data_IF_624409202645
#
_entry.id   IF_624409202645
#
_cell.length_a   1.000
_cell.length_b   1.000
_cell.length_c   1.000
_cell.angle_alpha   90.00
_cell.angle_beta   90.00
_cell.angle_gamma   90.00
#
_symmetry.space_group_name_H-M   'P 1'
#
loop_
_entity.id
_entity.type
_entity.pdbx_description
1 polymer ?
#
# COMPACT_ATOMS: atom_id res chain seq x y z
N UNK A 1 5.30 -8.59 -23.72
CA UNK A 1 3.88 -8.29 -24.03
C UNK A 1 4.23 -8.38 -25.62
N UNK A 2 2.86 -8.90 -26.08
CA UNK A 2 2.66 -8.36 -28.09
C UNK A 2 2.53 -7.03 -27.98
N UNK A 3 2.02 -6.08 -27.19
CA UNK A 3 2.03 -4.42 -26.98
C UNK A 3 2.41 -3.68 -26.45
N UNK A 4 3.04 -4.60 -25.15
CA UNK A 4 3.63 -3.79 -24.19
C UNK A 4 4.75 -4.01 -23.73
N UNK A 5 5.78 -3.93 -22.82
CA UNK A 5 6.91 -4.43 -22.67
C UNK A 5 6.22 -4.10 -21.13
N UNK A 6 7.31 -5.27 -20.42
CA UNK A 6 6.79 -5.41 -18.57
C UNK A 6 8.04 -5.52 -18.05
N UNK A 7 8.28 -4.33 -17.71
CA UNK A 7 9.63 -4.55 -16.96
C UNK A 7 9.39 -5.18 -15.36
N UNK A 8 10.24 -6.34 -15.65
CA UNK A 8 10.10 -7.25 -14.09
C UNK A 8 11.50 -7.22 -13.17
N UNK A 9 12.72 -6.32 -13.94
CA UNK A 9 14.03 -6.17 -13.14
C UNK A 9 13.90 -5.19 -12.47
N UNK A 10 13.05 -3.99 -12.29
CA UNK A 10 13.21 -2.92 -11.21
C UNK A 10 12.48 -3.29 -9.80
N UNK A 11 13.36 -2.82 -8.78
CA UNK A 11 13.03 -3.45 -7.56
C UNK A 11 11.74 -2.46 -7.36
N UNK A 12 10.83 -3.61 -6.00
CA UNK A 12 9.89 -2.27 -5.88
C UNK A 12 10.05 -0.99 -5.33
N UNK A 13 10.93 -0.68 -4.59
CA UNK A 13 11.13 0.49 -3.98
C UNK A 13 12.09 1.76 -4.65
N UNK A 14 12.62 1.13 -5.74
CA UNK A 14 12.83 1.83 -7.15
C UNK A 14 11.61 2.01 -8.40
N UNK A 15 10.82 1.63 -8.21
CA UNK A 15 10.03 1.71 -9.08
C UNK A 15 9.37 3.10 -9.77
N UNK A 16 8.85 4.08 -8.32
CA UNK A 16 9.32 5.46 -8.57
C UNK A 16 9.63 6.34 -8.97
N UNK A 17 11.73 6.19 -8.14
CA UNK A 17 12.85 6.78 -9.13
C UNK A 17 12.76 6.08 -10.16
N UNK A 18 12.35 5.12 -10.70
CA UNK A 18 12.72 4.67 -12.20
C UNK A 18 11.96 5.45 -13.20
N UNK A 19 11.03 5.55 -12.90
CA UNK A 19 9.72 6.12 -13.78
C UNK A 19 10.05 7.80 -13.83
N UNK A 20 10.71 8.18 -12.30
CA UNK A 20 10.54 9.75 -12.84
C UNK A 20 12.24 10.12 -13.76
N UNK A 21 12.91 9.31 -13.55
CA UNK A 21 14.32 8.94 -14.25
C UNK A 21 14.00 8.66 -15.95
N UNK A 22 13.05 8.64 -15.86
CA UNK A 22 12.36 8.47 -17.32
C UNK A 22 12.06 6.99 -18.00
N UNK A 23 12.42 5.96 -17.12
CA UNK A 23 12.38 4.52 -17.29
C UNK A 23 10.74 4.24 -17.61
N UNK A 24 9.89 3.82 -18.74
CA UNK A 24 8.97 3.14 -18.72
C UNK A 24 7.95 4.46 -18.99
N UNK A 25 6.67 3.88 -19.73
CA UNK A 25 5.30 4.90 -19.87
C UNK A 25 4.90 5.17 -18.70
N UNK A 26 4.74 3.53 -17.92
CA UNK A 26 3.43 3.95 -17.07
C UNK A 26 4.20 2.91 -15.22
N UNK A 27 3.68 3.22 -14.55
CA UNK A 27 4.42 2.46 -13.23
C UNK A 27 3.25 2.42 -12.41
N UNK A 28 2.89 1.41 -11.44
CA UNK A 28 1.96 0.90 -10.72
C UNK A 28 2.51 1.51 -9.32
N UNK A 29 2.26 2.41 -8.12
CA UNK A 29 2.66 3.22 -7.22
C UNK A 29 1.79 2.94 -5.79
N UNK A 30 1.93 2.55 -4.91
CA UNK A 30 1.46 2.81 -3.68
C UNK A 30 0.94 4.34 -3.18
N UNK A 31 0.11 4.32 -2.44
CA UNK A 31 0.12 5.81 -1.25
C UNK A 31 0.49 5.84 -0.14
N UNK A 32 1.55 6.82 -0.36
CA UNK A 32 1.34 7.55 -0.46
C UNK A 32 1.89 8.82 -1.39
N UNK A 33 3.06 7.60 -2.19
CA UNK A 33 3.80 7.53 -3.17
C UNK A 33 3.14 7.90 -4.19
N UNK A 34 2.38 7.60 -5.17
CA UNK A 34 1.45 8.04 -6.04
C UNK A 34 0.90 9.54 -5.65
N UNK A 35 0.62 10.06 -4.69
CA UNK A 35 -0.08 11.23 -4.98
C UNK A 35 1.45 11.90 -4.55
N UNK A 36 2.19 11.77 -3.60
CA UNK A 36 3.47 12.80 -3.54
C UNK A 36 4.15 12.96 -5.25
N UNK A 37 4.10 12.29 -6.21
CA UNK A 37 4.62 12.42 -7.57
C UNK A 37 3.69 13.46 -8.01
N UNK A 38 2.30 13.35 -8.16
CA UNK A 38 1.29 13.86 -8.61
C UNK A 38 1.18 14.92 -8.16
N UNK A 39 1.36 15.94 -7.08
CA UNK A 39 1.58 16.90 -6.49
C UNK A 39 3.07 17.77 -6.91
N UNK A 40 4.28 16.86 -6.96
CA UNK A 40 5.48 17.50 -7.58
C UNK A 40 5.24 17.46 -8.98
N UNK A 41 4.44 16.98 -9.61
CA UNK A 41 4.21 17.33 -11.41
C UNK A 41 5.11 16.41 -11.61
N UNK A 42 5.09 15.32 -11.19
CA UNK A 42 6.58 14.57 -12.47
C UNK A 42 5.62 13.14 -12.38
N UNK A 43 4.32 12.99 -12.23
CA UNK A 43 3.41 12.41 -13.08
C UNK A 43 2.00 12.52 -12.59
N UNK A 44 1.02 11.53 -12.72
CA UNK A 44 -0.60 11.79 -13.37
C UNK A 44 -1.40 10.49 -12.51
N UNK A 45 -1.96 10.21 -11.97
CA UNK A 45 -2.69 8.97 -11.79
C UNK A 45 -4.07 9.17 -12.84
N UNK A 46 -3.58 8.12 -13.59
CA UNK A 46 -4.41 7.23 -14.65
C UNK A 46 -5.41 6.70 -14.53
N UNK A 47 -5.48 5.54 -13.63
CA UNK A 47 -6.07 4.40 -13.04
C UNK A 47 -5.85 4.26 -11.98
N UNK A 48 -7.61 3.44 -10.89
CA UNK A 48 -7.00 2.70 -9.77
C UNK A 48 -7.30 1.05 -9.74
N UNK A 49 -5.78 0.66 -9.97
CA UNK A 49 -5.69 -1.02 -9.93
C UNK A 49 -6.78 -1.46 -8.94
N UNK A 50 -7.04 -1.01 -7.99
CA UNK A 50 -7.90 -1.84 -6.49
C UNK A 50 -9.20 -1.71 -7.41
N UNK A 51 -9.65 -0.32 -7.61
CA UNK A 51 -11.10 -0.58 -8.39
C UNK A 51 -11.49 -1.35 -9.52
N UNK A 52 -10.26 -1.60 -10.36
CA UNK A 52 -10.42 -2.41 -11.49
C UNK A 52 -10.54 -3.82 -11.60
N UNK A 53 -9.23 -4.43 -10.41
CA UNK A 53 -9.22 -5.32 -9.73
C UNK A 53 -10.51 -6.38 -8.82
N UNK A 54 -11.28 -5.46 -8.67
CA UNK A 54 -12.86 -5.79 -7.57
C UNK A 54 -12.41 -6.28 -6.23
N UNK A 55 -12.97 -7.50 -5.86
CA UNK A 55 -12.29 -7.53 -4.11
C UNK A 55 -11.34 -8.96 -4.24
N UNK A 56 -10.23 -8.34 -3.92
CA UNK A 56 -9.14 -9.18 -3.95
C UNK A 56 -8.25 -9.56 -2.55
N UNK A 57 -7.89 -10.37 -2.51
CA UNK A 57 -7.14 -10.37 -1.25
C UNK A 57 -5.60 -10.10 -0.83
N UNK A 58 -5.54 -8.80 -0.74
CA UNK A 58 -4.50 -7.88 -1.09
C UNK A 58 -3.43 -8.64 0.06
N UNK A 59 -3.26 -8.31 1.19
CA UNK A 59 -2.77 -8.72 2.10
C UNK A 59 -3.09 -10.02 2.64
N UNK A 60 -2.16 -11.18 2.87
CA UNK A 60 -2.46 -12.37 3.45
C UNK A 60 -0.94 -12.57 4.68
N UNK A 61 -1.16 -12.65 6.12
CA UNK A 61 -0.21 -13.23 6.67
C UNK A 61 0.04 -14.58 6.51
N UNK A 62 1.07 -15.40 6.83
CA UNK A 62 0.79 -16.56 6.72
C UNK A 62 2.25 -17.14 7.92
N UNK A 63 1.85 -18.42 8.66
CA UNK A 63 2.63 -18.89 9.69
C UNK A 63 2.95 -20.34 9.07
N UNK A 64 4.20 -21.03 9.59
CA UNK A 64 4.57 -22.48 9.57
C UNK A 64 3.27 -23.24 10.48
N UNK A 65 2.68 -24.17 9.65
CA UNK A 65 1.31 -25.04 10.03
C UNK A 65 2.11 -25.44 11.66
N UNK A 66 3.64 -25.81 11.75
CA UNK A 66 3.26 -26.31 13.32
C UNK A 66 3.77 -25.00 14.28
N UNK A 67 3.92 -23.79 13.69
CA UNK A 67 3.75 -22.97 14.93
C UNK A 67 2.35 -22.23 15.41
N UNK A 68 1.20 -22.39 14.16
CA UNK A 68 0.21 -22.12 14.09
C UNK A 68 -0.31 -23.41 15.78
N UNK A 69 -0.05 -24.77 15.39
CA UNK A 69 -0.59 -26.19 16.20
C UNK A 69 0.31 -25.84 16.87
N UNK A 70 0.93 -25.52 17.60
CA UNK A 70 2.20 -25.01 18.91
C UNK A 70 1.72 -24.21 19.56
N UNK A 71 1.16 -22.79 19.00
CA UNK A 71 0.63 -21.64 19.39
C UNK A 71 -0.99 -20.84 18.96
N UNK A 72 -1.59 -21.77 19.47
CA UNK A 72 -3.33 -21.23 18.72
C UNK A 72 -3.06 -19.86 19.20
N UNK A 73 -3.40 -19.66 20.53
CA UNK A 73 -3.71 -18.00 21.43
C UNK A 73 -3.14 -17.23 20.93
N UNK A 74 -1.50 -17.05 20.55
CA UNK A 74 -1.09 -16.43 19.90
C UNK A 74 -1.57 -16.01 18.27
N UNK A 75 -1.46 -17.24 17.75
CA UNK A 75 -2.51 -16.84 16.20
C UNK A 75 -3.65 -16.06 16.22
N UNK A 76 -4.65 -16.78 17.53
CA UNK A 76 -5.79 -16.11 17.24
C UNK A 76 -5.81 -14.54 17.76
N UNK A 77 -4.67 -14.27 19.08
CA UNK A 77 -4.46 -12.96 19.33
C UNK A 77 -4.41 -12.28 18.06
N UNK A 78 -3.44 -12.79 17.47
CA UNK A 78 -2.95 -11.99 16.00
C UNK A 78 -4.17 -11.41 15.43
N UNK A 79 -4.91 -12.54 15.22
CA UNK A 79 -5.90 -12.08 14.06
C UNK A 79 -7.48 -11.47 14.92
N UNK A 80 -7.29 -11.69 16.15
CA UNK A 80 -8.24 -10.70 16.50
C UNK A 80 -7.60 -9.13 16.52
N UNK A 81 -6.02 -8.35 17.06
CA UNK A 81 -5.63 -7.58 16.57
C UNK A 81 -5.81 -6.79 15.20
N UNK A 82 -5.61 -8.11 14.28
CA UNK A 82 -6.10 -7.16 12.81
C UNK A 82 -7.59 -6.71 12.68
N UNK A 83 -8.25 -7.94 12.86
CA UNK A 83 -9.52 -7.15 12.82
C UNK A 83 -10.36 -6.36 13.96
N UNK A 84 -9.43 -6.35 15.14
CA UNK A 84 -9.69 -4.82 15.89
C UNK A 84 -9.16 -3.47 14.74
N UNK A 85 -7.99 -3.58 14.42
CA UNK A 85 -7.65 -2.54 13.35
C UNK A 85 -8.55 -2.74 12.56
N UNK A 86 -9.15 -3.29 11.43
CA UNK A 86 -10.05 -3.12 10.63
C UNK A 86 -11.09 -2.39 10.82
N UNK A 87 -11.49 -2.80 12.01
CA UNK A 87 -12.98 -1.79 12.44
C UNK A 87 -12.82 -0.51 13.13
N UNK A 88 -11.28 -0.38 13.79
CA UNK A 88 -10.94 1.10 13.80
C UNK A 88 -11.04 1.88 12.43
N UNK A 89 -10.37 1.26 11.46
CA UNK A 89 -10.07 2.21 10.34
C UNK A 89 -11.14 2.33 9.98
N UNK A 90 -12.19 1.73 9.66
CA UNK A 90 -13.76 1.36 9.00
C UNK A 90 -14.46 2.70 9.81
N UNK A 91 -14.33 2.79 11.16
CA UNK A 91 -15.19 4.21 12.36
C UNK A 91 -14.91 4.96 12.21
N UNK A 92 -13.13 5.00 11.45
CA UNK A 92 -12.63 6.78 11.85
C UNK A 92 -12.36 7.29 10.56
N UNK A 93 -12.23 8.65 10.60
CA UNK A 93 -12.05 9.42 9.62
C UNK A 93 -10.94 8.97 9.16
N UNK A 94 -10.16 9.48 7.85
CA UNK A 94 -8.79 9.86 7.33
C UNK A 94 -8.10 10.84 7.75
N UNK A 95 -8.27 11.76 8.94
CA UNK A 95 -7.43 12.78 9.63
C UNK A 95 -7.41 12.13 10.83
N UNK A 96 -8.11 11.36 11.17
CA UNK A 96 -7.96 10.11 12.43
C UNK A 96 -6.87 9.09 11.84
N UNK A 97 -7.04 8.63 11.09
CA UNK A 97 -6.30 7.63 10.62
C UNK A 97 -4.74 7.79 10.30
N UNK A 98 -4.67 9.45 9.47
CA UNK A 98 -3.78 9.83 9.21
C UNK A 98 -2.69 10.17 10.44
N UNK A 99 -3.64 10.70 10.97
CA UNK A 99 -2.63 10.96 12.66
C UNK A 99 -2.06 9.87 13.61
N UNK A 100 -2.79 8.52 13.11
CA UNK A 100 -2.13 7.77 13.81
C UNK A 100 -0.66 7.03 13.08
N UNK A 101 -1.00 7.19 11.53
CA UNK A 101 0.24 6.36 11.04
C UNK A 101 1.09 7.38 10.99
N UNK A 102 1.09 8.61 10.92
CA UNK A 102 1.91 9.42 10.81
C UNK A 102 3.65 9.19 11.11
N UNK A 103 4.18 8.74 12.55
CA UNK A 103 4.95 8.50 12.83
C UNK A 103 5.75 7.05 11.91
N UNK A 104 5.25 6.30 11.03
CA UNK A 104 5.37 5.27 10.44
C UNK A 104 5.96 5.74 9.07
N UNK A 105 5.36 7.42 8.53
CA UNK A 105 5.58 7.94 7.75
C UNK A 105 6.57 8.82 7.29
N UNK A 106 7.74 8.83 8.20
CA UNK A 106 8.36 10.43 8.54
C UNK A 106 8.58 11.53 7.07
N UNK A 107 8.32 11.45 5.89
CA UNK A 107 8.40 12.08 4.75
C UNK A 107 7.20 12.48 3.72
N UNK A 108 6.43 12.24 4.44
CA UNK A 108 4.77 12.11 4.16
C UNK A 108 4.11 13.53 5.13
N UNK A 109 3.62 14.59 4.85
CA UNK A 109 3.00 15.67 5.63
C UNK A 109 1.40 14.77 6.18
N UNK A 110 0.80 15.59 7.24
CA UNK A 110 -0.72 15.12 7.64
C UNK A 110 -1.75 15.23 6.11
N UNK A 111 -1.37 16.23 5.46
CA UNK A 111 -2.26 16.37 4.55
C UNK A 111 -2.56 15.82 3.55
N UNK A 112 -0.96 15.43 2.76
CA UNK A 112 -0.88 14.24 1.99
C UNK A 112 -1.83 12.76 2.31
N UNK A 113 -1.07 12.64 3.89
CA UNK A 113 -1.70 11.25 4.00
C UNK A 113 -3.02 11.47 4.83
N UNK A 114 -3.83 12.44 4.72
CA UNK A 114 -4.97 12.71 4.71
C UNK A 114 -5.96 12.58 3.55
N UNK A 115 -5.40 12.57 2.38
CA UNK A 115 -5.73 12.60 1.21
C UNK A 115 -5.98 11.34 0.39
N UNK A 116 -5.14 10.45 0.95
CA UNK A 116 -4.88 9.24 0.45
C UNK A 116 -6.27 8.15 1.18
#
# INVERSE_FOLDING_TARGET
GEDVEVLTHIQFALMGGAFTGGEGDFVTLFEPVATTLELANEGYVVASVGADSGEIPYTAFSAAKSYIEKNPDIIQAFTNAIYKGQIWVAEHTPAEIAEVIQPSFPDSDLETLTLV
#
